data_IF_430403421552
#
_entry.id   IF_430403421552
#
_cell.length_a   1.000
_cell.length_b   1.000
_cell.length_c   1.000
_cell.angle_alpha   90.00
_cell.angle_beta   90.00
_cell.angle_gamma   90.00
#
_symmetry.space_group_name_H-M   'P 1'
#
loop_
_entity.id
_entity.type
_entity.pdbx_description
1 polymer ?
#
# COMPACT_ATOMS: atom_id res chain seq x y z
N UNK A 1 -5.18 -6.27 14.49
CA UNK A 1 -4.92 -5.44 15.15
C UNK A 1 -3.87 -4.32 15.64
N UNK A 2 -3.60 -3.31 16.22
CA UNK A 2 -2.70 -2.47 16.01
C UNK A 2 -1.39 -3.31 16.34
N UNK A 3 -1.90 -3.75 17.67
CA UNK A 3 -0.97 -5.23 18.26
C UNK A 3 -0.31 -6.69 17.20
N UNK A 4 -0.99 -6.72 16.41
CA UNK A 4 -0.49 -7.70 14.89
C UNK A 4 0.43 -7.22 13.76
N UNK A 5 0.00 -5.77 13.90
CA UNK A 5 0.30 -5.38 12.87
C UNK A 5 1.58 -4.56 13.00
N UNK A 6 1.52 -4.24 14.18
CA UNK A 6 3.49 -3.88 15.00
C UNK A 6 3.94 -5.35 15.29
N UNK A 7 3.51 -6.52 15.72
CA UNK A 7 4.65 -7.39 15.91
C UNK A 7 4.97 -8.23 14.01
N UNK A 8 4.27 -7.80 13.08
CA UNK A 8 5.02 -8.23 12.31
C UNK A 8 6.45 -7.61 11.93
N UNK A 9 6.57 -6.40 12.94
CA UNK A 9 8.39 -5.73 12.45
C UNK A 9 9.00 -6.73 13.61
N UNK A 10 8.43 -7.15 14.35
CA UNK A 10 9.07 -7.87 15.20
C UNK A 10 9.91 -9.46 14.96
N UNK A 11 8.70 -10.07 13.93
CA UNK A 11 9.71 -10.66 12.75
C UNK A 11 10.93 -10.78 12.05
N UNK A 12 11.30 -9.82 12.18
CA UNK A 12 12.30 -8.67 11.11
C UNK A 12 13.53 -9.07 12.00
N UNK A 13 14.84 -8.99 11.62
CA UNK A 13 15.59 -9.12 12.63
C UNK A 13 16.03 -7.75 13.01
N UNK A 14 16.20 -7.18 14.89
CA UNK A 14 16.51 -6.06 14.66
C UNK A 14 17.91 -5.22 13.51
N UNK A 15 18.59 -6.47 13.87
CA UNK A 15 19.72 -5.79 13.34
C UNK A 15 19.95 -5.37 11.74
N UNK A 16 19.08 -6.01 11.01
CA UNK A 16 18.44 -5.81 9.76
C UNK A 16 17.50 -4.80 9.64
N UNK A 17 16.25 -4.16 10.59
CA UNK A 17 15.84 -3.34 10.82
C UNK A 17 16.44 -1.77 11.11
N UNK A 18 17.97 -1.81 12.07
CA UNK A 18 18.58 -0.89 12.38
C UNK A 18 19.44 -0.50 10.88
N UNK A 19 19.99 -1.44 10.26
CA UNK A 19 20.39 -1.07 8.76
C UNK A 19 19.78 -0.57 7.89
N UNK A 20 18.24 -0.71 7.71
CA UNK A 20 17.41 -0.12 7.08
C UNK A 20 17.32 1.18 7.63
N UNK A 21 16.98 1.29 9.13
CA UNK A 21 16.98 2.97 9.47
C UNK A 21 18.27 4.08 9.19
N UNK A 22 19.24 3.09 9.39
CA UNK A 22 20.65 4.04 8.57
C UNK A 22 20.84 4.06 7.38
N UNK A 23 20.39 3.16 6.10
CA UNK A 23 20.23 3.03 4.93
C UNK A 23 19.29 4.48 4.38
N UNK A 24 18.01 4.86 5.33
CA UNK A 24 17.32 5.59 5.13
C UNK A 24 17.74 7.09 5.65
N UNK A 25 18.61 7.47 6.47
CA UNK A 25 18.75 8.61 6.96
C UNK A 25 19.90 9.15 6.13
N UNK A 26 20.91 8.10 6.22
CA UNK A 26 21.39 8.21 4.63
C UNK A 26 21.49 8.65 3.45
N UNK A 27 20.12 8.19 2.67
CA UNK A 27 19.52 8.57 1.80
C UNK A 27 18.44 9.69 1.74
N UNK A 28 17.91 9.78 2.67
CA UNK A 28 17.20 11.49 3.52
C UNK A 28 17.86 12.46 3.56
N UNK A 29 19.36 12.35 3.35
CA UNK A 29 20.53 14.05 3.79
C UNK A 29 20.78 14.59 2.27
N UNK A 30 20.04 13.81 1.54
CA UNK A 30 20.34 14.75 0.46
C UNK A 30 18.78 15.24 -0.14
N UNK A 31 18.31 16.59 -0.05
CA UNK A 31 16.93 17.26 0.30
C UNK A 31 15.96 17.24 -1.21
N UNK A 32 16.70 16.24 -2.48
CA UNK A 32 16.73 16.28 -3.69
C UNK A 32 16.13 14.80 -3.95
N UNK A 33 16.39 13.55 -3.29
CA UNK A 33 16.35 12.48 -3.77
C UNK A 33 14.84 11.49 -3.18
N UNK A 34 14.42 11.48 -2.13
CA UNK A 34 13.18 10.85 -1.47
C UNK A 34 12.40 11.79 -1.96
N UNK A 35 12.41 12.99 -1.89
CA UNK A 35 10.90 14.00 -2.45
C UNK A 35 10.52 13.45 -3.77
N UNK A 36 11.61 12.85 -4.67
CA UNK A 36 11.23 12.90 -5.87
C UNK A 36 10.39 11.38 -5.97
N UNK A 37 10.66 10.15 -5.45
CA UNK A 37 10.07 9.11 -5.11
C UNK A 37 8.76 9.10 -4.72
N UNK A 38 8.57 9.73 -3.58
CA UNK A 38 7.66 10.13 -2.80
C UNK A 38 6.51 10.96 -3.89
N UNK A 39 6.90 11.93 -4.77
CA UNK A 39 5.85 12.59 -5.21
C UNK A 39 5.71 11.83 -6.47
N UNK A 40 5.88 11.15 -7.19
CA UNK A 40 6.06 9.95 -7.97
C UNK A 40 4.82 9.36 -7.79
N UNK A 41 5.26 8.53 -6.83
CA UNK A 41 4.24 7.93 -6.11
C UNK A 41 2.42 8.38 -5.40
N UNK A 42 2.96 9.83 -5.15
CA UNK A 42 1.67 10.64 -5.33
C UNK A 42 0.96 10.73 -6.35
N UNK A 43 1.68 11.34 -7.46
CA UNK A 43 1.45 11.64 -8.40
C UNK A 43 0.07 9.73 -9.05
N UNK A 44 1.54 8.98 -9.52
CA UNK A 44 0.46 7.66 -9.77
C UNK A 44 -0.91 7.76 -8.78
N UNK A 45 -0.75 7.80 -7.39
CA UNK A 45 -2.04 7.80 -6.56
C UNK A 45 -3.09 8.39 -6.84
N UNK A 46 -2.85 9.81 -7.56
CA UNK A 46 -3.80 10.75 -7.87
C UNK A 46 -4.26 10.76 -9.16
N UNK A 47 -3.86 10.02 -9.91
CA UNK A 47 -3.67 9.64 -11.26
C UNK A 47 -4.43 8.50 -11.81
N UNK A 48 -4.75 7.77 -10.52
CA UNK A 48 -5.41 6.12 -10.23
C UNK A 48 -4.75 5.42 -11.07
N UNK A 49 -3.20 5.58 -11.21
CA UNK A 49 -2.56 4.53 -11.86
C UNK A 49 -1.90 3.48 -10.98
N UNK A 50 -2.59 2.44 -11.05
CA UNK A 50 -2.32 1.06 -10.45
C UNK A 50 -0.99 0.53 -10.53
N UNK A 51 -0.94 0.33 -12.17
CA UNK A 51 0.74 -0.04 -12.80
C UNK A 51 1.47 0.46 -12.47
N UNK A 52 1.44 1.85 -12.55
CA UNK A 52 2.77 2.58 -11.92
C UNK A 52 2.93 2.62 -10.43
N UNK A 53 1.59 2.39 -9.76
CA UNK A 53 1.98 2.48 -7.99
C UNK A 53 2.76 0.58 -7.81
N UNK A 54 1.98 0.06 -8.45
CA UNK A 54 2.70 -1.57 -8.52
C UNK A 54 4.64 -1.43 -8.27
N UNK A 55 4.58 -0.75 -9.82
CA UNK A 55 6.34 -0.60 -9.99
C UNK A 55 6.73 -0.17 -9.11
N UNK A 56 6.23 1.24 -8.89
CA UNK A 56 7.22 2.45 -7.99
C UNK A 56 6.97 1.44 -6.17
N UNK A 57 6.05 0.80 -5.92
CA UNK A 57 6.06 0.06 -4.85
C UNK A 57 7.20 -1.05 -4.39
N UNK A 58 7.24 -1.81 -5.84
CA UNK A 58 8.54 -3.11 -5.89
C UNK A 58 10.03 -1.87 -5.94
N UNK A 59 10.23 -1.24 -6.58
CA UNK A 59 11.45 -0.91 -6.51
C UNK A 59 11.67 0.23 -5.45
N UNK A 60 11.16 0.62 -4.60
CA UNK A 60 11.12 1.21 -2.71
C UNK A 60 11.26 -0.06 -1.92
N UNK A 61 10.86 -0.76 -2.06
CA UNK A 61 11.32 -1.70 -1.37
C UNK A 61 12.59 -2.73 -1.48
N UNK A 62 13.42 -2.52 -2.65
CA UNK A 62 14.26 -3.54 -2.70
C UNK A 62 15.13 -3.96 -1.25
N UNK A 63 15.43 -2.82 -0.57
CA UNK A 63 15.85 -3.25 0.88
C UNK A 63 14.93 -4.44 1.78
N UNK A 64 13.53 -4.48 1.60
CA UNK A 64 12.77 -5.07 1.99
C UNK A 64 12.09 -6.14 1.73
N UNK A 65 12.65 -6.23 0.05
CA UNK A 65 11.79 -7.23 -0.82
C UNK A 65 11.63 -8.72 0.22
N UNK A 66 12.67 -8.99 0.99
CA UNK A 66 12.17 -10.68 1.15
C UNK A 66 10.55 -10.58 2.60
N UNK A 67 11.14 -9.26 2.97
CA UNK A 67 9.41 -9.05 3.67
C UNK A 67 7.99 -8.80 3.23
N UNK A 68 8.11 -8.74 1.72
CA UNK A 68 6.78 -8.02 1.65
C UNK A 68 5.94 -8.83 1.31
N UNK A 69 5.75 -10.53 1.31
CA UNK A 69 5.19 -11.35 1.66
C UNK A 69 4.40 -10.92 3.31
N UNK A 70 5.36 -10.72 3.94
CA UNK A 70 4.84 -11.01 5.63
C UNK A 70 4.34 -9.41 5.82
N UNK A 71 5.18 -8.31 4.80
CA UNK A 71 4.76 -6.65 5.53
C UNK A 71 3.29 -6.32 4.56
N UNK A 72 2.78 -6.94 3.31
CA UNK A 72 1.84 -6.95 2.03
C UNK A 72 1.07 -7.52 2.50
N UNK A 73 1.85 -8.94 1.63
CA UNK A 73 0.34 -10.06 1.04
C UNK A 73 -0.32 -10.78 2.13
N UNK A 74 0.48 -11.65 2.86
CA UNK A 74 -0.20 -12.19 4.03
C UNK A 74 -1.20 -11.63 4.65
N UNK A 75 -1.22 -10.00 5.02
CA UNK A 75 -1.92 -9.19 5.35
C UNK A 75 -3.37 -8.93 4.45
N UNK A 76 -3.00 -8.41 2.85
CA UNK A 76 -3.68 -8.74 2.06
C UNK A 76 -5.16 -9.74 1.96
N UNK A 77 -4.38 -11.48 2.22
CA UNK A 77 -5.19 -12.15 1.99
C UNK A 77 -5.88 -12.48 2.91
N UNK A 78 -5.38 -11.81 4.68
CA UNK A 78 -6.52 -11.84 5.97
C UNK A 78 -7.08 -11.08 5.83
N UNK A 79 -6.82 -9.74 5.31
CA UNK A 79 -7.93 -9.16 5.28
C UNK A 79 -9.62 -9.27 4.70
N UNK A 80 -9.06 -9.66 2.70
CA UNK A 80 -10.00 -10.23 1.88
C UNK A 80 -10.52 -11.18 2.32
N UNK A 81 -10.02 -11.97 3.46
CA UNK A 81 -11.31 -13.10 3.89
C UNK A 81 -12.36 -12.33 5.18
N UNK A 82 -11.63 -12.03 5.63
CA UNK A 82 -12.64 -10.61 6.31
C UNK A 82 -13.38 -10.31 6.35
N UNK A 83 -12.89 -9.60 5.05
CA UNK A 83 -14.23 -9.04 4.21
C UNK A 83 -15.25 -9.18 3.60
N UNK A 84 -14.91 -10.55 2.55
CA UNK A 84 -15.85 -11.34 2.61
C UNK A 84 -17.02 -11.31 3.19
N UNK A 85 -16.51 -11.57 4.38
CA UNK A 85 -17.20 -12.09 5.48
C UNK A 85 -18.14 -10.86 5.97
N UNK A 86 -17.50 -9.48 6.26
CA UNK A 86 -18.47 -8.44 6.51
C UNK A 86 -19.31 -8.03 5.49
N UNK A 87 -18.46 -7.44 4.16
CA UNK A 87 -19.52 -6.50 3.42
C UNK A 87 -20.39 -7.19 3.25
N UNK A 88 -21.15 -8.21 2.97
CA UNK A 88 -22.42 -8.63 2.50
C UNK A 88 -23.57 -8.82 3.33
N UNK A 89 -22.74 -8.02 4.94
CA UNK A 89 -23.76 -7.65 6.31
C UNK A 89 -24.15 -6.45 6.36
N UNK A 90 -22.73 -5.55 5.97
CA UNK A 90 -22.53 -3.70 6.02
C UNK A 90 -22.25 -3.21 5.53
N UNK A 91 -22.45 -2.09 5.14
CA UNK A 91 -21.42 -1.12 4.66
C UNK A 91 -20.33 -0.80 4.97
N UNK A 92 -19.57 -1.02 4.89
CA UNK A 92 -17.97 -0.69 5.47
C UNK A 92 -16.88 0.24 4.93
N UNK A 93 -16.38 1.33 4.85
CA UNK A 93 -15.29 1.82 4.96
C UNK A 93 -13.85 1.14 5.32
N UNK A 94 -12.79 1.39 4.70
CA UNK A 94 -11.71 -0.03 4.40
C UNK A 94 -10.73 1.39 4.39
N UNK A 95 -9.91 1.85 4.65
CA UNK A 95 -8.34 2.67 4.69
C UNK A 95 -7.10 1.84 5.12
N UNK A 96 -6.47 2.16 4.23
CA UNK A 96 -5.29 1.04 3.85
C UNK A 96 -4.13 1.75 2.99
N UNK A 97 -2.83 1.31 3.36
CA UNK A 97 -2.10 2.21 2.19
C UNK A 97 -1.98 2.03 1.23
N UNK A 98 -1.87 3.00 -0.24
CA UNK A 98 -2.01 2.96 -1.53
C UNK A 98 -0.70 1.42 -1.76
N UNK A 99 -0.10 1.16 -1.01
CA UNK A 99 0.80 -0.31 -1.09
C UNK A 99 0.14 -1.71 -1.38
N UNK A 100 -1.15 -1.24 -0.73
CA UNK A 100 -2.06 -2.90 -0.62
C UNK A 100 -2.95 -2.65 -1.83
N UNK A 101 -2.94 -2.17 -2.58
CA UNK A 101 -4.09 -2.04 -3.68
C UNK A 101 -3.97 -2.91 -4.78
N UNK A 102 -2.74 -2.52 -5.61
CA UNK A 102 -2.22 -3.54 -7.07
C UNK A 102 -1.83 -4.78 -6.33
N UNK A 103 -1.44 -5.00 -7.79
CA UNK A 103 -1.05 -6.40 -8.35
C UNK A 103 -1.79 -7.40 -8.06
N UNK A 104 -1.43 -8.81 -8.34
CA UNK A 104 -2.03 -10.10 -8.27
C UNK A 104 -2.46 -10.19 -6.93
N UNK A 105 -1.79 -10.10 -5.67
CA UNK A 105 -1.75 -10.25 -4.24
C UNK A 105 -2.20 -9.05 -3.67
N UNK A 106 -2.92 -7.81 -4.38
CA UNK A 106 -3.53 -6.44 -3.86
C UNK A 106 -4.77 -6.86 -3.64
N UNK A 107 -5.63 -5.82 -2.95
CA UNK A 107 -6.37 -6.03 -2.22
C UNK A 107 -7.65 -6.07 -3.08
N UNK A 108 -7.49 -5.30 -4.14
CA UNK A 108 -8.41 -4.98 -5.33
C UNK A 108 -8.73 -6.21 -5.83
N UNK A 109 -7.69 -7.30 -6.39
CA UNK A 109 -7.64 -8.33 -6.65
C UNK A 109 -8.01 -9.49 -6.34
N UNK A 110 -7.44 -9.34 -4.90
CA UNK A 110 -8.12 -10.69 -3.95
C UNK A 110 -9.74 -10.41 -3.66
N UNK A 111 -10.03 -9.33 -3.46
CA UNK A 111 -11.84 -9.40 -3.41
C UNK A 111 -12.38 -9.54 -4.76
N UNK A 112 -12.13 -9.37 -5.77
CA UNK A 112 -12.68 -9.73 -7.27
C UNK A 112 -12.64 -10.82 -7.77
N UNK A 113 -11.54 -12.10 -6.93
CA UNK A 113 -11.45 -13.45 -6.48
C UNK A 113 -12.36 -13.84 -5.85
N UNK A 114 -12.96 -13.02 -4.91
CA UNK A 114 -13.99 -13.72 -3.83
C UNK A 114 -15.13 -13.14 -4.40
N UNK A 115 -15.37 -12.76 -5.87
CA UNK A 115 -16.80 -12.60 -6.34
C UNK A 115 -17.45 -11.48 -6.31
N UNK A 116 -16.25 -10.47 -5.73
CA UNK A 116 -16.82 -9.02 -5.43
C UNK A 116 -16.70 -7.96 -6.70
N UNK A 117 -17.31 -7.19 -7.31
CA UNK A 117 -17.72 -6.47 -8.23
C UNK A 117 -16.69 -5.18 -7.18
N UNK A 118 -15.62 -4.60 -7.83
CA UNK A 118 -15.08 -3.64 -7.74
C UNK A 118 -14.94 -2.46 -8.63
N UNK A 119 -15.37 -1.50 -8.21
CA UNK A 119 -15.64 -0.77 -9.66
C UNK A 119 -14.47 0.85 -8.93
N UNK A 120 -13.79 1.98 -9.87
CA UNK A 120 -13.37 2.96 -9.18
C UNK A 120 -13.81 4.27 -8.43
N UNK A 121 -13.75 4.76 -7.62
CA UNK A 121 -14.62 6.38 -7.94
C UNK A 121 -13.71 6.81 -8.22
N UNK A 122 -13.77 7.61 -9.79
CA UNK A 122 -13.02 8.47 -10.29
C UNK A 122 -12.52 9.81 -9.30
N UNK A 123 -10.88 9.92 -9.47
CA UNK A 123 -10.42 11.53 -8.73
C UNK A 123 -10.96 12.96 -9.48
N UNK A 124 -12.09 12.82 -9.75
CA UNK A 124 -12.75 13.98 -10.46
C UNK A 124 -12.67 15.59 -9.60
N UNK A 125 -11.52 16.59 -9.71
CA UNK A 125 -11.66 17.53 -9.28
C UNK A 125 -12.81 18.61 -9.66
N UNK A 126 -14.01 18.61 -9.17
CA UNK A 126 -14.93 19.38 -9.63
C UNK A 126 -14.45 21.23 -9.04
N UNK A 127 -13.85 21.87 -10.24
CA UNK A 127 -13.66 23.14 -9.90
C UNK A 127 -15.52 23.93 -10.07
N UNK A 128 -15.96 24.16 -9.09
CA UNK A 128 -16.91 25.16 -8.72
C UNK A 128 -16.66 26.37 -9.18
N UNK A 129 -17.13 27.08 -10.73
CA UNK A 129 -17.00 27.88 -10.77
C UNK A 129 -18.10 28.70 -10.45
N UNK A 130 -17.69 29.58 -9.67
CA UNK A 130 -19.19 30.89 -9.25
C UNK A 130 -18.66 31.71 -10.39
N UNK A 131 -20.15 31.99 -10.87
CA UNK A 131 -20.67 32.84 -11.44
C UNK A 131 -21.02 34.22 -11.26
#
# INVERSE_FOLDING_TARGET
>A
TMAYQAGLLDSIPYKFQAEQLVSYIEKSGGADGENKQFEEMFKAYKEQDLQKLENLIVDTDAGMAGFTDILLYRRNANWAKKLEEIMPKKSVLVAVGAGHLPGEKGVINLLREKGFTVTPVENKTTVKVEI
#
